data_IF_182697515124
#
_entry.id   IF_182697515124
#
_cell.length_a   1.000
_cell.length_b   1.000
_cell.length_c   1.000
_cell.angle_alpha   90.00
_cell.angle_beta   90.00
_cell.angle_gamma   90.00
#
_symmetry.space_group_name_H-M   'P 1'
#
loop_
_entity.id
_entity.type
_entity.pdbx_description
1 polymer ?
#
# COMPACT_ATOMS: atom_id res chain seq x y z
N UNK A 1 -12.10 16.95 12.96
CA UNK A 1 -10.76 16.65 11.86
C UNK A 1 -9.74 16.15 12.51
N UNK A 2 -9.23 15.15 11.59
CA UNK A 2 -8.40 13.69 11.89
C UNK A 2 -6.73 14.07 11.56
N UNK A 3 -6.95 15.54 10.82
CA UNK A 3 -5.41 16.38 11.20
C UNK A 3 -4.45 16.39 12.93
N UNK A 4 -3.41 15.65 13.13
CA UNK A 4 -2.74 15.69 14.34
C UNK A 4 -2.49 16.61 14.33
N UNK A 5 -2.45 17.75 15.25
CA UNK A 5 -1.56 18.94 15.69
C UNK A 5 -0.21 19.24 15.54
N UNK A 6 0.66 18.32 15.19
CA UNK A 6 1.95 18.17 14.99
C UNK A 6 2.71 16.87 14.22
N UNK A 7 3.76 16.39 14.13
CA UNK A 7 4.38 15.65 13.25
C UNK A 7 3.73 15.22 11.92
N UNK A 8 4.36 14.04 11.28
CA UNK A 8 3.93 14.16 9.82
C UNK A 8 5.30 14.52 8.87
N UNK A 9 5.77 13.78 7.80
CA UNK A 9 6.64 15.05 7.02
C UNK A 9 6.02 15.65 5.80
N UNK A 10 4.94 16.24 6.23
CA UNK A 10 4.08 17.43 5.17
C UNK A 10 4.47 18.58 5.94
N UNK A 11 4.64 19.58 4.70
CA UNK A 11 4.93 20.77 4.76
C UNK A 11 3.96 21.75 5.29
N UNK A 12 3.61 22.20 6.98
CA UNK A 12 2.69 22.44 7.40
C UNK A 12 2.72 24.70 7.13
N UNK A 13 4.16 24.71 6.83
CA UNK A 13 4.37 26.40 6.66
C UNK A 13 3.44 26.65 4.97
N UNK A 14 2.86 25.44 3.99
CA UNK A 14 2.67 25.79 3.38
C UNK A 14 0.84 24.77 2.37
N UNK A 15 0.28 25.31 3.53
CA UNK A 15 -0.91 24.97 3.17
C UNK A 15 -1.46 25.34 1.43
N UNK A 16 -2.33 23.99 1.34
CA UNK A 16 -2.89 23.93 -0.25
C UNK A 16 -4.36 23.65 0.59
N UNK A 17 -5.20 24.41 -1.06
CA UNK A 17 -6.50 23.59 -1.05
C UNK A 17 -6.66 23.42 -2.63
N UNK A 18 -7.61 22.52 -2.36
CA UNK A 18 -8.15 21.11 -3.51
C UNK A 18 -9.55 21.11 -3.12
N UNK A 19 -10.23 20.87 -4.29
CA UNK A 19 -11.53 20.22 -4.05
C UNK A 19 -12.20 18.94 -4.55
N UNK A 20 -12.65 18.39 -3.64
CA UNK A 20 -13.16 17.02 -3.76
C UNK A 20 -14.87 16.85 -4.27
N UNK A 21 -15.49 16.27 -5.34
CA UNK A 21 -16.86 16.18 -5.01
C UNK A 21 -17.30 17.54 -5.21
N UNK A 22 -16.54 18.39 -5.73
CA UNK A 22 -16.86 19.94 -5.61
C UNK A 22 -17.28 20.65 -4.10
N UNK A 23 -16.62 20.16 -3.43
CA UNK A 23 -16.50 20.51 -1.82
C UNK A 23 -14.87 20.95 -1.68
N UNK A 24 -14.50 22.23 -1.02
CA UNK A 24 -13.44 22.19 -0.99
C UNK A 24 -12.39 22.13 0.39
N UNK A 25 -11.45 21.18 0.23
CA UNK A 25 -10.71 21.08 1.37
C UNK A 25 -9.71 21.82 1.49
N UNK A 26 -8.79 22.03 2.89
CA UNK A 26 -7.12 22.43 2.99
C UNK A 26 -6.46 20.65 3.42
N UNK A 27 -5.26 21.20 2.88
CA UNK A 27 -4.11 20.24 3.09
C UNK A 27 -3.06 21.27 3.11
N UNK A 28 -1.74 20.04 3.40
CA UNK A 28 -0.77 20.79 2.93
C UNK A 28 0.10 19.60 1.81
N UNK A 29 1.50 21.03 1.65
CA UNK A 29 2.12 20.75 0.94
C UNK A 29 3.10 18.79 0.99
N UNK A 30 3.30 17.93 0.74
CA UNK A 30 3.34 16.80 0.92
C UNK A 30 2.41 15.91 1.22
N UNK A 31 0.93 16.28 1.07
CA UNK A 31 0.07 15.38 1.05
C UNK A 31 -0.29 14.71 -0.35
N UNK A 32 -0.35 13.01 -0.25
CA UNK A 32 -1.37 12.87 -0.95
C UNK A 32 -2.78 13.03 -1.01
N UNK A 33 -3.55 12.84 -2.26
CA UNK A 33 -5.29 13.34 -1.95
C UNK A 33 -6.14 12.13 -1.06
N UNK A 34 -5.39 10.87 -0.95
CA UNK A 34 -5.65 10.34 0.35
C UNK A 34 -5.81 10.73 1.25
N UNK A 35 -3.89 10.91 2.14
CA UNK A 35 -4.27 11.41 3.21
C UNK A 35 -4.83 12.78 3.75
N UNK A 36 -5.26 13.90 2.51
CA UNK A 36 -5.74 15.47 2.83
C UNK A 36 -6.93 14.78 2.99
N UNK A 37 -8.01 13.47 2.68
CA UNK A 37 -9.32 13.20 2.21
C UNK A 37 -9.42 12.70 3.85
N UNK A 38 -8.52 11.83 4.60
CA UNK A 38 -9.08 11.39 5.57
C UNK A 38 -8.33 12.37 6.61
N UNK A 39 -7.49 13.24 6.79
CA UNK A 39 -7.40 14.43 7.22
C UNK A 39 -8.63 15.41 7.68
N UNK A 40 -9.71 15.44 6.42
CA UNK A 40 -10.69 16.09 6.59
C UNK A 40 -11.71 15.11 7.12
N UNK A 41 -11.50 13.95 7.57
CA UNK A 41 -12.84 13.18 7.88
C UNK A 41 -13.69 12.64 6.69
N UNK A 42 -12.98 12.43 5.43
CA UNK A 42 -13.72 12.16 4.26
C UNK A 42 -13.50 10.96 4.38
N UNK A 43 -14.22 10.04 4.47
CA UNK A 43 -14.11 8.39 4.62
C UNK A 43 -14.39 7.38 3.33
N UNK A 44 -15.10 8.04 2.76
CA UNK A 44 -15.53 7.52 1.12
C UNK A 44 -15.45 8.25 0.00
N UNK A 45 -14.38 7.33 -0.66
CA UNK A 45 -13.55 7.95 -1.63
C UNK A 45 -14.19 7.46 -3.55
N UNK A 46 -14.47 6.46 -3.08
CA UNK A 46 -15.25 5.69 -4.49
C UNK A 46 -16.15 4.76 -4.00
N UNK A 47 -17.01 4.47 -5.33
CA UNK A 47 -18.15 3.37 -5.04
C UNK A 47 -17.30 2.28 -6.06
N UNK A 48 -17.82 1.28 -5.29
CA UNK A 48 -17.72 0.08 -6.52
C UNK A 48 -18.90 -0.42 -7.50
N UNK A 49 -17.83 -0.99 -8.99
CA UNK A 49 -18.36 -0.90 -10.30
C UNK A 49 -20.09 -1.72 -10.19
N UNK A 50 -20.13 -2.63 -9.62
CA UNK A 50 -21.40 -3.58 -9.64
C UNK A 50 -22.30 -2.94 -8.59
N UNK A 51 -22.10 -3.40 -7.11
CA UNK A 51 -22.98 -2.83 -6.43
C UNK A 51 -23.49 -1.84 -5.91
N UNK A 52 -22.41 -0.63 -6.15
CA UNK A 52 -22.04 0.98 -5.80
C UNK A 52 -22.23 1.02 -4.32
N UNK A 53 -21.52 0.07 -3.76
CA UNK A 53 -20.82 -0.03 -2.31
C UNK A 53 -19.89 1.20 -1.99
N UNK A 54 -19.68 2.01 -0.42
CA UNK A 54 -19.19 2.80 -0.68
C UNK A 54 -17.14 2.14 -0.32
N UNK A 55 -16.48 2.85 -1.26
CA UNK A 55 -14.94 2.46 -1.11
C UNK A 55 -14.11 3.94 -0.07
N UNK A 56 -13.57 3.05 1.13
CA UNK A 56 -12.74 4.21 1.43
C UNK A 56 -11.09 3.89 1.01
N UNK A 57 -10.27 4.46 2.02
CA UNK A 57 -8.81 4.47 1.74
C UNK A 57 -8.30 3.19 2.83
N UNK A 58 -8.01 1.71 1.48
CA UNK A 58 -7.48 0.78 2.35
C UNK A 58 -5.97 0.82 2.20
N UNK A 59 -4.74 1.26 1.65
CA UNK A 59 -3.83 1.12 1.55
C UNK A 59 -2.67 2.92 1.66
N UNK A 60 -1.72 2.76 1.67
CA UNK A 60 -1.34 4.08 1.39
C UNK A 60 0.05 3.80 0.36
N UNK A 61 -0.13 2.65 -0.64
CA UNK A 61 0.72 2.65 -1.94
C UNK A 61 -0.09 2.55 -2.89
N UNK A 62 0.68 1.87 -3.85
CA UNK A 62 0.40 2.24 -4.97
C UNK A 62 -0.57 0.50 -5.21
N UNK A 63 -0.31 -0.30 -4.43
CA UNK A 63 -1.46 -1.43 -3.86
C UNK A 63 -3.02 -1.41 -3.70
N UNK A 64 -3.05 0.44 -3.31
CA UNK A 64 -4.36 1.18 -3.04
C UNK A 64 -5.62 0.21 -4.36
N UNK A 65 -6.67 -1.08 -3.57
CA UNK A 65 -7.60 -1.20 -4.85
C UNK A 65 -8.82 -0.07 -4.58
N UNK A 66 -9.38 0.71 -3.72
CA UNK A 66 -10.38 0.71 -3.42
C UNK A 66 -10.52 2.56 -3.65
N UNK A 67 -9.61 3.41 -3.45
CA UNK A 67 -9.66 4.67 -3.34
C UNK A 67 -9.40 5.59 -4.64
N UNK A 68 -10.39 4.81 -5.70
CA UNK A 68 -10.13 5.48 -7.11
C UNK A 68 -10.54 6.58 -7.43
N UNK A 69 -9.61 7.56 -8.49
CA UNK A 69 -10.44 8.73 -8.43
C UNK A 69 -10.22 9.22 -10.08
N UNK A 70 -10.66 10.26 -10.60
CA UNK A 70 -10.68 11.40 -11.70
C UNK A 70 -9.84 12.65 -10.94
N UNK A 71 -9.25 12.97 -12.07
CA UNK A 71 -8.61 14.10 -12.21
C UNK A 71 -8.10 14.77 -13.41
N UNK A 72 -8.54 15.68 -13.76
CA UNK A 72 -8.86 16.62 -14.53
C UNK A 72 -8.72 15.38 -15.88
N UNK A 73 -8.47 15.22 -16.56
CA UNK A 73 -8.74 14.09 -17.83
C UNK A 73 -7.94 12.51 -17.76
N UNK A 74 -7.24 12.69 -16.15
CA UNK A 74 -7.06 10.85 -16.04
C UNK A 74 -7.77 10.58 -15.26
N UNK A 75 -8.57 9.07 -15.48
CA UNK A 75 -9.80 8.60 -14.57
C UNK A 75 -8.76 7.19 -13.87
N UNK A 76 -9.39 6.64 -13.00
CA UNK A 76 -8.82 5.38 -12.34
C UNK A 76 -7.70 5.64 -11.38
N UNK A 77 -7.39 7.03 -11.37
CA UNK A 77 -6.16 7.02 -10.43
C UNK A 77 -6.57 6.68 -9.20
N UNK A 78 -5.11 6.31 -8.35
CA UNK A 78 -5.26 5.88 -6.90
C UNK A 78 -4.82 6.90 -6.06
N UNK A 79 -6.08 7.25 -5.10
CA UNK A 79 -5.97 8.78 -4.47
C UNK A 79 -5.15 9.03 -3.38
N UNK A 80 -4.19 7.37 -3.26
CA UNK A 80 -2.36 7.34 -2.81
C UNK A 80 -1.38 7.74 -3.48
N UNK A 81 -1.68 8.01 -5.03
CA UNK A 81 -0.61 8.11 -6.02
C UNK A 81 -0.66 9.75 -6.27
N UNK A 82 -1.86 10.64 -6.23
CA UNK A 82 -2.47 11.44 -6.21
C UNK A 82 -1.58 12.84 -5.66
N UNK A 83 -0.38 12.82 -5.78
CA UNK A 83 0.47 14.02 -5.16
C UNK A 83 -0.66 15.41 -5.23
N UNK A 84 -0.43 16.45 -4.13
CA UNK A 84 -1.43 17.43 -3.59
C UNK A 84 -0.49 18.47 -4.60
N UNK A 85 -1.50 19.71 -4.78
CA UNK A 85 -1.20 20.75 -5.34
C UNK A 85 -2.67 21.64 -5.67
N UNK A 86 -1.98 22.87 -5.37
CA UNK A 86 -3.08 24.31 -4.61
C UNK A 86 -4.17 24.10 -6.15
N UNK A 87 -5.16 23.93 -6.04
CA UNK A 87 -6.41 24.11 -7.03
C UNK A 87 -6.85 22.81 -7.69
N UNK A 88 -6.22 21.81 -6.93
CA UNK A 88 -6.34 20.23 -7.79
C UNK A 88 -7.97 20.07 -7.32
N UNK A 89 -8.63 19.88 -8.43
CA UNK A 89 -9.90 19.32 -8.28
C UNK A 89 -10.33 17.85 -8.76
N UNK A 90 -10.78 17.20 -8.22
CA UNK A 90 -10.75 15.69 -7.97
C UNK A 90 -12.09 15.58 -8.00
N UNK A 91 -12.61 13.80 -8.26
CA UNK A 91 -14.03 13.30 -8.35
C UNK A 91 -13.99 11.96 -8.25
N UNK A 92 -14.16 11.39 -6.70
CA UNK A 92 -14.58 9.59 -6.71
C UNK A 92 -15.06 8.93 -7.63
N UNK A 93 -14.68 7.97 -7.60
CA UNK A 93 -14.69 7.41 -8.89
C UNK A 93 -16.34 6.46 -8.75
N UNK A 94 -17.11 6.55 -9.26
CA UNK A 94 -18.95 5.89 -9.12
C UNK A 94 -18.99 5.12 -10.69
N UNK A 95 -18.52 3.53 -10.38
CA UNK A 95 -18.78 2.83 -11.70
C UNK A 95 -17.46 3.02 -12.24
N UNK A 96 -17.93 2.46 -13.93
CA UNK A 96 -16.28 2.32 -14.51
C UNK A 96 -16.16 3.23 -14.78
N UNK A 97 -14.23 3.59 -14.63
CA UNK A 97 -13.75 4.53 -15.46
C UNK A 97 -13.99 4.74 -16.57
N UNK A 98 -13.84 6.01 -17.50
CA UNK A 98 -13.99 6.37 -18.69
C UNK A 98 -12.50 6.92 -19.49
N UNK A 99 -12.21 6.44 -20.17
CA UNK A 99 -10.81 7.16 -21.13
C UNK A 99 -11.07 8.60 -21.88
N UNK A 100 -10.51 9.67 -21.34
CA UNK A 100 -10.66 10.86 -22.15
C UNK A 100 -11.19 10.33 -23.61
N UNK A 101 -11.77 11.37 -24.23
CA UNK A 101 -11.54 11.59 -25.94
C UNK A 101 -10.85 12.62 -26.04
N UNK A 102 -10.47 13.81 -25.64
CA UNK A 102 -9.52 14.36 -26.05
C UNK A 102 -8.41 13.26 -25.53
N UNK A 103 -7.01 13.84 -26.83
CA UNK A 103 -5.94 13.12 -26.88
C UNK A 103 -4.74 13.49 -25.41
N UNK A 104 -4.44 12.76 -25.01
CA UNK A 104 -3.34 13.32 -24.06
C UNK A 104 -2.08 14.09 -25.03
N UNK A 105 -1.86 15.81 -24.70
CA UNK A 105 -0.90 16.23 -25.21
C UNK A 105 0.44 16.24 -24.13
N UNK A 106 0.72 15.95 -23.77
CA UNK A 106 1.80 15.84 -22.33
C UNK A 106 2.45 14.80 -23.35
N UNK A 107 3.97 15.43 -23.03
CA UNK A 107 5.27 15.40 -23.58
C UNK A 107 6.03 14.63 -23.06
N UNK A 108 6.29 13.12 -23.49
CA UNK A 108 6.73 11.99 -23.48
C UNK A 108 8.29 12.11 -23.99
N UNK A 109 9.89 12.77 -23.18
CA UNK A 109 10.80 12.57 -23.62
C UNK A 109 11.44 11.45 -23.50
N UNK A 110 12.56 10.71 -24.33
CA UNK A 110 13.41 9.24 -23.83
C UNK A 110 14.81 9.90 -23.37
N UNK A 111 15.27 9.14 -22.38
CA UNK A 111 16.93 9.52 -22.36
C UNK A 111 17.34 7.61 -22.32
N UNK A 112 18.53 7.74 -23.17
CA UNK A 112 19.25 6.69 -22.42
C UNK A 112 20.46 6.79 -21.72
N UNK A 113 20.88 5.69 -20.49
CA UNK A 113 21.65 5.81 -19.83
C UNK A 113 22.26 4.33 -19.38
N UNK A 114 23.86 4.55 -19.31
CA UNK A 114 24.38 3.39 -19.36
C UNK A 114 24.80 3.84 -16.98
N UNK A 115 24.94 2.76 -16.67
CA UNK A 115 25.36 2.54 -15.13
C UNK A 115 26.07 1.23 -15.13
N UNK A 116 26.66 1.00 -14.18
CA UNK A 116 27.55 -0.29 -13.10
C UNK A 116 26.35 -0.72 -12.70
N UNK A 117 25.83 -0.08 -11.60
CA UNK A 117 24.98 -0.77 -10.65
C UNK A 117 23.48 0.47 -10.84
N UNK A 118 22.08 -0.60 -11.36
CA UNK A 118 20.95 -0.01 -11.11
C UNK A 118 20.45 -0.19 -9.74
N UNK A 119 19.61 0.42 -9.09
CA UNK A 119 19.00 -0.48 -8.04
C UNK A 119 17.62 0.05 -8.06
N UNK A 120 16.42 -0.50 -7.81
CA UNK A 120 15.07 -0.54 -8.11
C UNK A 120 14.54 -0.66 -6.91
N UNK A 121 14.07 0.38 -6.34
CA UNK A 121 13.63 0.86 -4.93
C UNK A 121 14.29 1.81 -4.36
N UNK A 122 14.30 2.64 -3.54
CA UNK A 122 14.67 3.28 -2.85
C UNK A 122 14.22 3.41 -1.42
N UNK A 123 13.67 1.87 -1.01
CA UNK A 123 13.94 1.88 0.44
C UNK A 123 15.35 1.48 1.56
N UNK A 124 15.20 0.96 2.38
CA UNK A 124 16.27 0.80 3.48
C UNK A 124 17.08 0.27 2.48
N UNK A 125 16.90 -1.33 2.13
CA UNK A 125 17.94 -2.53 1.42
C UNK A 125 18.36 -1.44 0.12
N UNK A 126 17.82 -1.09 -0.58
CA UNK A 126 17.87 0.08 -1.73
C UNK A 126 19.08 1.10 -1.64
N UNK A 127 18.44 1.74 -0.82
CA UNK A 127 19.92 2.71 -0.45
C UNK A 127 21.02 2.22 0.44
N UNK A 128 20.85 1.23 1.06
CA UNK A 128 22.22 0.34 1.50
C UNK A 128 23.07 -0.16 0.11
N UNK A 129 22.42 -0.75 -0.65
CA UNK A 129 23.27 -1.01 -1.94
C UNK A 129 23.57 -0.34 -2.49
N UNK A 130 22.70 1.02 -2.68
CA UNK A 130 23.42 1.91 -3.61
C UNK A 130 24.66 2.62 -2.78
N UNK A 131 24.89 3.34 -1.64
CA UNK A 131 25.71 3.51 -0.67
C UNK A 131 27.02 2.30 -0.87
N UNK A 132 26.80 1.18 -0.75
CA UNK A 132 28.32 0.28 -1.09
C UNK A 132 28.17 0.42 -2.38
N UNK A 133 27.48 0.29 -3.42
CA UNK A 133 27.91 0.45 -4.78
C UNK A 133 28.70 1.60 -5.54
N UNK A 134 28.45 2.87 -4.66
CA UNK A 134 28.80 3.95 -4.86
C UNK A 134 30.20 4.30 -3.71
N UNK A 135 30.48 3.04 -2.82
CA UNK A 135 32.58 3.77 -2.62
C UNK A 135 32.83 2.95 -2.80
N UNK A 136 32.62 1.85 -4.09
CA UNK A 136 33.50 1.19 -5.18
C UNK A 136 33.65 1.96 -6.53
N UNK A 137 33.49 3.48 -6.56
CA UNK A 137 33.51 4.36 -7.59
C UNK A 137 32.71 3.48 -8.60
N UNK A 138 31.55 3.03 -8.54
CA UNK A 138 30.19 2.80 -9.70
C UNK A 138 29.50 4.27 -9.88
N UNK A 139 29.30 4.09 -11.22
CA UNK A 139 28.21 4.98 -11.46
C UNK A 139 26.74 4.45 -10.91
N UNK A 140 25.96 4.88 -10.18
CA UNK A 140 24.64 4.07 -9.50
C UNK A 140 23.58 5.04 -9.91
N UNK A 141 22.29 4.17 -10.55
CA UNK A 141 20.97 4.91 -10.34
C UNK A 141 20.46 4.22 -9.51
N UNK A 142 19.29 5.24 -8.68
CA UNK A 142 18.50 4.60 -7.94
C UNK A 142 17.22 5.00 -8.58
N UNK A 143 16.19 4.08 -8.80
CA UNK A 143 14.56 4.55 -9.24
C UNK A 143 13.77 4.25 -8.36
N UNK A 144 12.95 5.30 -7.74
CA UNK A 144 11.60 4.97 -6.97
C UNK A 144 10.28 5.69 -7.28
N UNK A 145 9.45 4.36 -7.17
CA UNK A 145 8.48 5.59 -7.61
C UNK A 145 7.61 6.21 -6.62
N UNK A 146 7.62 6.35 -5.29
CA UNK A 146 7.44 7.34 -4.42
C UNK A 146 8.16 8.89 -4.79
N UNK A 147 7.72 9.85 -4.39
CA UNK A 147 8.10 11.31 -4.55
C UNK A 147 9.54 11.46 -3.54
N UNK A 148 9.43 10.24 -3.00
CA UNK A 148 10.20 10.48 -1.80
C UNK A 148 11.11 9.09 -1.63
N UNK A 149 12.33 8.93 -1.42
CA UNK A 149 13.44 7.47 -1.19
C UNK A 149 13.09 7.63 0.63
N UNK A 150 12.92 6.71 0.70
CA UNK A 150 12.99 6.27 2.34
C UNK A 150 11.97 4.62 2.10
N UNK A 151 11.00 4.60 1.29
CA UNK A 151 10.53 3.46 1.31
C UNK A 151 9.25 3.18 2.61
N UNK A 152 8.90 2.05 3.16
CA UNK A 152 8.27 2.05 4.49
C UNK A 152 8.88 2.84 5.62
N UNK A 153 9.98 3.19 5.73
CA UNK A 153 10.92 3.89 6.72
C UNK A 153 10.17 5.39 7.07
N UNK A 154 9.32 6.36 5.61
CA UNK A 154 8.67 7.52 5.19
C UNK A 154 7.61 6.99 6.32
N UNK A 155 7.11 6.00 6.59
CA UNK A 155 5.55 5.54 7.44
C UNK A 155 5.73 4.71 8.92
N UNK A 156 7.62 4.91 9.42
CA UNK A 156 8.15 4.95 10.46
C UNK A 156 8.47 5.78 11.08
N UNK A 157 8.91 5.82 12.46
CA UNK A 157 8.78 6.64 13.47
C UNK A 157 10.24 7.11 13.00
N UNK A 158 10.61 8.86 13.05
CA UNK A 158 11.51 9.05 12.69
C UNK A 158 12.91 8.42 13.33
N UNK A 159 13.98 8.37 11.77
CA UNK A 159 15.56 8.15 12.42
C UNK A 159 16.46 8.92 11.74
N UNK A 160 17.47 9.06 12.08
CA UNK A 160 18.40 10.22 11.35
C UNK A 160 19.55 9.78 10.40
N UNK A 161 19.13 7.99 10.51
CA UNK A 161 19.79 7.65 9.68
C UNK A 161 19.43 7.48 7.54
N UNK A 162 17.75 7.67 7.93
CA UNK A 162 17.69 8.00 6.40
C UNK A 162 18.34 9.20 6.06
N UNK A 163 17.97 10.61 6.02
CA UNK A 163 18.58 11.59 6.03
C UNK A 163 20.11 11.77 6.15
N UNK A 164 20.82 10.86 7.32
CA UNK A 164 22.28 10.58 6.51
C UNK A 164 22.74 9.65 5.80
N UNK A 165 21.87 9.27 4.90
CA UNK A 165 22.36 7.90 4.09
C UNK A 165 21.95 8.95 2.68
N UNK A 166 20.85 9.70 2.88
CA UNK A 166 20.44 10.12 1.37
C UNK A 166 21.35 11.21 1.24
N UNK A 167 21.59 11.94 1.98
CA UNK A 167 22.85 13.06 1.71
C UNK A 167 24.21 12.53 1.60
N UNK A 168 24.64 11.70 1.99
CA UNK A 168 25.62 10.57 1.64
C UNK A 168 25.60 10.23 0.19
N UNK A 169 24.81 9.51 -0.84
CA UNK A 169 24.02 9.76 -1.98
C UNK A 169 24.03 11.23 -2.62
N UNK A 170 23.72 11.60 -2.31
CA UNK A 170 23.82 13.20 -2.86
C UNK A 170 24.79 14.05 -3.12
N UNK A 171 25.66 13.92 -2.50
CA UNK A 171 26.98 14.35 -1.93
C UNK A 171 28.04 13.07 -3.09
N UNK A 172 27.63 12.63 -3.75
CA UNK A 172 28.47 11.78 -4.46
C UNK A 172 28.26 12.14 -6.43
N UNK A 173 28.74 12.65 -7.23
CA UNK A 173 28.74 12.94 -8.97
C UNK A 173 28.40 11.78 -9.10
N UNK A 174 28.66 10.18 -9.67
CA UNK A 174 28.78 9.38 -9.86
C UNK A 174 27.01 8.45 -9.62
N UNK A 175 26.02 9.31 -8.62
CA UNK A 175 25.12 9.15 -7.93
C UNK A 175 23.92 9.43 -8.91
N UNK A 176 23.04 9.33 -9.36
CA UNK A 176 21.61 9.61 -9.76
C UNK A 176 20.65 9.12 -9.28
N UNK A 177 19.48 10.02 -8.29
CA UNK A 177 18.66 9.50 -7.73
C UNK A 177 17.43 9.95 -8.21
N UNK A 178 16.79 8.71 -8.97
CA UNK A 178 15.16 9.03 -9.71
C UNK A 178 14.13 9.20 -9.02
N UNK A 179 13.80 9.89 -8.51
CA UNK A 179 12.00 9.72 -7.96
C UNK A 179 10.79 10.00 -8.61
N UNK A 180 9.52 9.68 -8.49
CA UNK A 180 8.21 9.53 -9.12
C UNK A 180 9.12 8.55 -10.76
N UNK A 181 9.68 7.60 -10.25
CA UNK A 181 10.39 6.98 -11.56
C UNK A 181 10.30 5.09 -11.07
N UNK A 182 9.20 4.68 -11.97
CA UNK A 182 8.37 2.92 -11.78
C UNK A 182 9.06 2.97 -13.43
N UNK A 183 9.92 1.28 -12.49
CA UNK A 183 10.32 0.43 -13.34
C UNK A 183 9.53 -0.11 -13.50
N UNK A 184 9.32 -0.45 -15.01
CA UNK A 184 8.50 -1.23 -15.73
C UNK A 184 8.82 -2.63 -17.09
N UNK A 185 10.12 -2.42 -16.89
CA UNK A 185 10.54 -3.31 -17.99
C UNK A 185 11.80 -3.65 -17.66
N UNK A 186 12.02 -5.70 -17.79
CA UNK A 186 13.58 -5.76 -17.20
C UNK A 186 13.75 -7.14 -18.52
N UNK A 187 14.53 -6.36 -19.71
CA UNK A 187 14.82 -6.72 -20.54
C UNK A 187 16.44 -7.21 -20.68
N UNK A 188 16.76 -7.72 -21.94
CA UNK A 188 17.45 -8.69 -22.17
C UNK A 188 18.92 -7.99 -21.68
N UNK A 189 20.54 -8.74 -21.25
CA UNK A 189 21.53 -7.52 -21.10
C UNK A 189 21.41 -6.69 -19.96
N UNK A 190 20.38 -6.85 -18.98
CA UNK A 190 19.65 -5.64 -18.42
C UNK A 190 19.32 -4.18 -18.61
N UNK A 191 18.80 -4.15 -19.99
CA UNK A 191 17.90 -3.54 -20.39
C UNK A 191 16.83 -2.88 -19.39
N UNK A 192 16.55 -1.89 -18.65
CA UNK A 192 15.38 -1.71 -17.97
C UNK A 192 14.92 -0.42 -18.29
N UNK A 193 13.64 -0.17 -18.63
CA UNK A 193 12.68 0.49 -18.93
C UNK A 193 11.78 1.27 -17.65
N UNK A 194 12.17 2.45 -17.41
CA UNK A 194 11.57 3.45 -15.91
C UNK A 194 10.97 4.78 -16.60
N UNK A 195 9.75 4.60 -16.19
CA UNK A 195 8.68 5.63 -16.74
C UNK A 195 8.57 6.45 -15.39
N UNK A 196 9.26 8.03 -15.08
CA UNK A 196 9.54 8.87 -14.44
C UNK A 196 8.45 10.04 -14.79
N UNK A 197 7.35 10.33 -13.83
CA UNK A 197 6.34 11.29 -13.76
C UNK A 197 7.04 12.62 -13.06
N UNK A 198 7.16 14.04 -14.17
CA UNK A 198 7.46 15.20 -14.34
C UNK A 198 6.57 15.86 -14.18
N UNK A 199 6.67 17.17 -13.83
CA UNK A 199 5.94 18.68 -13.92
C UNK A 199 6.02 18.92 -15.41
N UNK A 200 5.04 18.95 -16.76
CA UNK A 200 4.98 19.24 -17.49
C UNK A 200 4.89 18.06 -18.74
N UNK A 201 4.90 16.95 -18.39
CA UNK A 201 5.14 15.89 -18.65
C UNK A 201 5.99 14.45 -18.43
N UNK A 202 5.93 13.50 -19.24
CA UNK A 202 6.52 11.99 -18.73
C UNK A 202 8.10 11.92 -19.33
N UNK A 203 9.00 11.29 -18.59
CA UNK A 203 10.17 10.57 -19.25
C UNK A 203 10.14 9.01 -19.05
N UNK A 204 10.92 8.60 -20.12
CA UNK A 204 11.31 7.23 -20.27
C UNK A 204 12.55 7.41 -20.23
N UNK A 205 13.05 6.58 -19.50
CA UNK A 205 14.57 6.19 -19.10
C UNK A 205 14.91 4.57 -19.80
N UNK A 206 15.64 4.37 -20.65
CA UNK A 206 16.43 3.13 -21.15
C UNK A 206 17.73 3.19 -20.35
N UNK A 207 17.93 2.54 -19.44
CA UNK A 207 19.07 2.25 -18.30
C UNK A 207 19.34 0.76 -18.75
N UNK A 208 20.58 1.38 -19.24
CA UNK A 208 21.69 -0.12 -19.90
C UNK A 208 22.02 -0.70 -18.41
N UNK A 209 22.10 -1.62 -17.48
CA UNK A 209 23.15 -1.53 -16.25
C UNK A 209 24.02 -2.77 -16.84
N UNK A 210 25.08 -2.56 -15.87
CA UNK A 210 25.91 -4.18 -15.71
C UNK A 210 25.20 -5.29 -14.81
N UNK A 211 25.12 -4.32 -13.65
CA UNK A 211 24.11 -5.12 -12.38
C UNK A 211 22.75 -4.31 -12.13
N UNK A 212 22.21 -5.44 -11.78
CA UNK A 212 20.70 -4.94 -11.12
C UNK A 212 20.30 -5.28 -10.25
N UNK A 213 20.11 -4.14 -8.85
CA UNK A 213 19.49 -4.45 -7.90
C UNK A 213 18.07 -4.63 -7.34
N UNK A 214 17.41 -5.40 -7.48
CA UNK A 214 16.19 -5.00 -7.49
C UNK A 214 15.40 -5.61 -5.95
N UNK A 215 15.79 -4.20 -5.53
CA UNK A 215 14.76 -4.15 -3.78
C UNK A 215 13.61 -3.23 -3.56
N UNK A 216 12.64 -3.66 -3.70
CA UNK A 216 11.92 -3.62 -4.47
C UNK A 216 10.13 -3.72 -3.13
N UNK A 217 10.97 -4.51 -2.37
CA UNK A 217 10.62 -4.59 -1.37
C UNK A 217 9.09 -5.40 -1.35
N UNK A 218 7.82 -5.39 -0.39
CA UNK A 218 6.93 -6.43 -0.22
C UNK A 218 5.55 -5.40 -0.05
N UNK A 219 4.56 -5.87 -0.51
CA UNK A 219 3.12 -5.51 -0.10
C UNK A 219 2.71 -6.22 0.70
N UNK A 220 2.01 -5.54 1.64
CA UNK A 220 0.99 -5.93 2.90
C UNK A 220 -0.31 -7.09 2.45
N UNK A 221 -0.39 -8.38 3.04
CA UNK A 221 -1.48 -8.53 2.66
C UNK A 221 -2.87 -8.20 3.32
N UNK A 222 -3.95 -8.46 3.11
CA UNK A 222 -5.16 -8.24 3.91
C UNK A 222 -5.39 -9.95 4.49
N UNK A 223 -6.16 -9.93 5.43
CA UNK A 223 -7.00 -10.82 5.84
C UNK A 223 -8.30 -10.96 5.08
N UNK A 224 -9.14 -12.26 4.96
CA UNK A 224 -10.38 -12.00 4.07
C UNK A 224 -11.25 -12.39 5.37
N UNK A 225 -12.44 -11.54 5.81
CA UNK A 225 -13.79 -11.88 6.17
C UNK A 225 -14.90 -11.61 5.25
N UNK A 226 -16.03 -11.40 6.21
CA UNK A 226 -17.11 -10.90 5.39
C UNK A 226 -17.22 -9.43 5.75
N UNK A 227 -17.86 -9.07 4.45
CA UNK A 227 -17.78 -6.80 4.72
C UNK A 227 -16.40 -6.63 4.53
N UNK A 228 -14.92 -7.14 4.41
CA UNK A 228 -13.84 -6.14 4.03
C UNK A 228 -13.73 -5.24 3.52
N UNK A 229 -14.76 -4.84 2.87
CA UNK A 229 -14.90 -3.49 2.29
C UNK A 229 -15.53 -2.21 2.40
N UNK A 230 -15.70 -2.31 3.99
CA UNK A 230 -16.53 -0.77 4.10
C UNK A 230 -14.93 0.31 4.85
N UNK A 231 -15.55 1.42 4.64
CA UNK A 231 -14.36 2.32 4.96
C UNK A 231 -13.98 2.24 6.06
N UNK A 232 -13.19 2.14 6.39
CA UNK A 232 -12.40 2.46 7.58
C UNK A 232 -11.59 1.30 8.14
N UNK A 233 -11.78 0.26 7.24
CA UNK A 233 -10.65 -0.94 7.25
C UNK A 233 -9.56 -0.53 5.98
N UNK A 234 -8.41 -0.57 6.99
CA UNK A 234 -7.35 -0.70 5.91
C UNK A 234 -6.31 -1.34 6.83
N UNK A 235 -4.98 -1.47 5.71
CA UNK A 235 -4.18 -2.42 6.02
C UNK A 235 -3.46 -1.65 7.67
N UNK A 236 -2.50 -2.32 8.00
CA UNK A 236 -2.07 -1.99 9.35
C UNK A 236 -1.26 -0.91 9.06
N UNK A 237 -0.13 -1.83 8.24
CA UNK A 237 0.84 -0.49 7.70
C UNK A 237 0.81 1.20 7.23
N UNK A 238 -0.94 0.69 6.30
CA UNK A 238 -1.06 2.01 5.94
C UNK A 238 -1.91 2.96 7.30
N UNK A 239 -2.63 2.67 7.90
CA UNK A 239 -2.62 3.67 9.32
C UNK A 239 -1.29 3.83 9.87
N UNK A 240 -0.23 3.09 10.21
CA UNK A 240 0.99 3.68 10.44
C UNK A 240 1.10 4.61 9.69
N UNK A 241 1.12 4.54 8.24
CA UNK A 241 2.05 5.66 7.25
C UNK A 241 1.45 6.83 7.22
N UNK A 242 0.15 6.48 7.16
CA UNK A 242 -0.66 8.14 7.79
C UNK A 242 -0.40 8.97 8.69
N UNK A 243 -0.13 8.14 10.09
CA UNK A 243 0.12 8.90 11.25
C UNK A 243 1.63 9.34 11.44
N UNK A 244 2.45 8.60 10.75
CA UNK A 244 3.47 9.28 11.03
C UNK A 244 4.48 10.09 9.72
N UNK A 245 4.13 9.29 8.18
CA UNK A 245 4.32 10.48 7.22
C UNK A 245 3.61 11.59 7.02
N UNK A 246 1.87 11.30 7.06
CA UNK A 246 1.14 12.14 6.89
C UNK A 246 0.50 13.28 8.21
N UNK A 247 0.92 12.91 9.47
CA UNK A 247 0.38 13.35 10.79
C UNK A 247 -1.02 13.10 11.06
N UNK A 248 -1.71 12.17 10.10
CA UNK A 248 -3.44 11.74 10.10
C UNK A 248 -3.75 10.78 10.83
N UNK A 249 -4.52 11.05 11.62
CA UNK A 249 -5.23 10.07 13.07
C UNK A 249 -7.00 9.15 12.08
N UNK A 250 -6.62 8.09 10.97
CA UNK A 250 -6.85 7.42 10.33
C UNK A 250 -8.50 6.98 10.98
N UNK A 251 -8.38 7.05 12.62
CA UNK A 251 -10.11 6.75 13.12
C UNK A 251 -10.18 7.10 14.56
N UNK A 252 -10.44 6.67 15.54
CA UNK A 252 -10.25 7.22 17.07
C UNK A 252 -10.53 5.87 18.11
N UNK A 253 -11.32 4.62 17.55
CA UNK A 253 -11.47 3.55 18.10
C UNK A 253 -11.14 2.54 17.28
N UNK A 254 -9.57 1.82 17.32
CA UNK A 254 -8.69 0.73 16.54
C UNK A 254 -9.27 -0.21 17.21
N UNK A 255 -9.41 -1.71 16.14
CA UNK A 255 -9.15 -3.09 16.15
C UNK A 255 -7.96 -3.07 15.56
N UNK A 256 -6.97 -4.06 15.58
CA UNK A 256 -6.26 -4.68 14.98
C UNK A 256 -6.15 -6.38 14.54
N UNK A 257 -6.09 -6.57 13.68
CA UNK A 257 -6.33 -7.80 12.72
C UNK A 257 -5.51 -9.00 12.45
N UNK A 258 -4.54 -9.55 12.73
CA UNK A 258 -3.05 -9.91 12.19
C UNK A 258 -3.31 -11.61 12.78
N UNK A 259 -2.35 -12.12 11.96
CA UNK A 259 -1.77 -13.37 11.86
C UNK A 259 -0.02 -13.63 12.02
N UNK A 260 0.45 -12.26 12.42
CA UNK A 260 2.00 -11.88 12.39
C UNK A 260 2.35 -11.05 13.09
N UNK A 261 3.58 -10.75 13.38
CA UNK A 261 4.03 -9.78 14.25
C UNK A 261 4.85 -8.52 13.86
N UNK A 262 3.97 -8.07 12.54
CA UNK A 262 4.42 -6.70 12.07
C UNK A 262 3.48 -5.74 12.55
N UNK A 263 2.36 -5.79 13.12
CA UNK A 263 1.53 -5.16 13.84
C UNK A 263 2.33 -4.84 15.29
N UNK A 264 3.12 -5.09 15.99
CA UNK A 264 3.04 -4.24 17.21
C UNK A 264 3.57 -2.89 17.06
N UNK A 265 4.20 -2.49 16.61
CA UNK A 265 4.77 -1.13 16.50
C UNK A 265 3.94 0.22 16.06
N UNK A 266 2.15 -1.32 15.06
CA UNK A 266 1.51 -0.72 14.79
C UNK A 266 0.45 0.08 15.90
N UNK A 267 0.24 -0.62 17.30
CA UNK A 267 -0.34 -0.40 18.27
C UNK A 267 -0.03 0.42 19.18
N UNK A 268 1.44 0.36 18.98
CA UNK A 268 2.32 1.71 20.05
C UNK A 268 2.15 3.26 18.85
N UNK A 269 2.34 3.40 17.62
CA UNK A 269 1.74 4.21 16.76
C UNK A 269 0.65 4.75 16.98
N UNK A 270 -0.62 3.75 17.01
CA UNK A 270 -1.64 4.55 17.51
C UNK A 270 -2.18 5.04 18.43
N UNK A 271 -1.75 4.44 19.38
CA UNK A 271 -1.93 5.03 20.74
C UNK A 271 -1.07 6.34 21.10
N UNK A 272 -0.16 6.59 20.63
CA UNK A 272 0.35 8.17 20.41
C UNK A 272 0.03 8.92 19.48
N UNK A 273 -0.79 8.51 18.59
CA UNK A 273 -1.63 9.21 17.78
C UNK A 273 -2.71 9.50 18.94
N UNK A 274 -3.57 8.81 19.29
CA UNK A 274 -4.13 9.46 21.04
C UNK A 274 -5.38 8.41 19.88
N UNK A 275 -5.40 7.15 19.89
CA UNK A 275 -6.32 6.48 19.22
C UNK A 275 -6.62 5.37 20.48
N UNK A 276 -7.50 5.17 20.82
CA UNK A 276 -7.69 4.34 21.69
C UNK A 276 -7.76 2.43 20.68
N UNK A 277 -7.18 2.07 21.21
CA UNK A 277 -6.85 0.21 20.53
C UNK A 277 -7.96 -0.66 21.10
N UNK A 278 -8.78 -1.08 20.99
CA UNK A 278 -9.57 -1.58 21.45
C UNK A 278 -9.63 -3.51 22.03
N UNK A 279 -8.69 -4.09 20.66
CA UNK A 279 -8.24 -5.04 20.95
C UNK A 279 -6.79 -5.22 19.74
N UNK A 280 -6.44 -6.31 20.01
CA UNK A 280 -5.52 -6.80 19.26
C UNK A 280 -5.91 -8.52 18.79
N UNK A 281 -6.70 -8.75 17.57
CA UNK A 281 -6.73 -10.05 17.25
C UNK A 281 -5.99 -10.99 16.84
N UNK A 282 -5.02 -11.62 17.38
CA UNK A 282 -4.27 -12.79 16.30
C UNK A 282 -5.46 -13.66 16.39
N UNK A 283 -5.10 -13.96 15.05
CA UNK A 283 -5.81 -15.62 14.33
C UNK A 283 -5.01 -16.71 15.62
N UNK A 284 -3.37 -16.67 15.89
CA UNK A 284 -2.77 -17.63 16.01
C UNK A 284 -3.27 -18.29 17.76
N UNK A 285 -3.94 -17.12 18.07
CA UNK A 285 -4.49 -17.03 19.47
C UNK A 285 -6.22 -18.15 19.65
N UNK A 286 -6.56 -18.21 18.02
CA UNK A 286 -7.80 -19.10 17.91
C UNK A 286 -8.71 -18.29 17.55
N UNK A 287 -9.01 -16.80 17.60
CA UNK A 287 -9.81 -15.98 17.42
C UNK A 287 -9.74 -15.22 16.49
N UNK A 288 -10.54 -14.87 15.58
CA UNK A 288 -10.38 -14.26 13.88
C UNK A 288 -11.84 -13.04 13.86
N UNK A 289 -11.66 -11.96 13.09
CA UNK A 289 -12.71 -10.99 12.85
C UNK A 289 -13.51 -12.14 11.67
N UNK A 290 -14.78 -12.35 11.73
CA UNK A 290 -15.24 -12.84 11.23
C UNK A 290 -16.17 -12.04 9.97
N UNK A 291 -16.88 -11.07 10.75
CA UNK A 291 -17.75 -10.15 9.96
C UNK A 291 -17.31 -8.65 10.39
N UNK A 292 -18.26 -7.49 9.46
CA UNK A 292 -18.05 -6.00 10.23
C UNK A 292 -19.40 -5.64 10.17
N UNK A 293 -19.74 -4.53 10.80
CA UNK A 293 -21.12 -4.10 11.27
C UNK A 293 -20.94 -2.45 10.49
N UNK A 294 -21.50 -2.00 9.47
CA UNK A 294 -21.59 -0.53 9.54
C UNK A 294 -22.16 0.21 10.43
N UNK A 295 -21.73 1.53 10.52
CA UNK A 295 -22.04 2.75 11.32
C UNK A 295 -23.37 3.17 11.10
N UNK A 296 -24.04 3.16 12.36
CA UNK A 296 -26.06 3.49 11.71
C UNK A 296 -25.94 5.33 11.18
N UNK A 297 -24.59 6.08 11.89
CA UNK A 297 -24.49 6.92 11.87
C UNK A 297 -23.93 7.94 10.29
N UNK A 298 -23.69 7.29 9.63
CA UNK A 298 -23.42 7.56 7.65
C UNK A 298 -24.98 7.86 7.49
N UNK A 299 -24.95 9.01 7.26
CA UNK A 299 -26.41 10.17 7.06
C UNK A 299 -26.72 9.56 5.83
N UNK A 300 -27.91 9.22 5.49
CA UNK A 300 -29.07 8.93 4.14
C UNK A 300 -28.71 9.62 3.36
N UNK A 301 -27.89 9.33 2.39
CA UNK A 301 -27.47 9.85 1.17
C UNK A 301 -26.46 8.96 0.52
N UNK A 302 -25.73 7.77 0.47
CA UNK A 302 -24.48 7.43 -0.08
C UNK A 302 -24.50 5.82 0.68
N UNK A 303 -25.23 5.31 0.52
CA UNK A 303 -25.79 3.43 0.67
C UNK A 303 -24.41 2.91 1.14
N UNK A 304 -24.84 2.90 2.65
CA UNK A 304 -23.97 1.63 3.00
C UNK A 304 -22.58 2.20 3.85
N UNK A 305 -22.72 2.28 5.48
CA UNK A 305 -21.69 3.13 6.27
C UNK A 305 -20.53 3.12 6.07
N UNK A 306 -19.83 3.65 6.96
CA UNK A 306 -18.57 3.05 7.14
C UNK A 306 -18.35 2.33 7.88
N UNK A 307 -17.40 1.67 8.85
CA UNK A 307 -16.96 0.84 9.64
C UNK A 307 -17.60 0.94 10.85
N UNK A 308 -18.43 0.48 11.96
CA UNK A 308 -19.35 1.06 13.20
C UNK A 308 -18.50 -0.24 13.82
N UNK A 309 -18.57 -1.40 13.43
CA UNK A 309 -17.65 -2.65 14.72
C UNK A 309 -17.75 -3.87 13.52
N UNK A 310 -16.66 -4.74 14.33
CA UNK A 310 -16.12 -5.82 14.54
C UNK A 310 -16.80 -6.98 14.50
N UNK A 311 -16.88 -8.52 13.97
CA UNK A 311 -17.59 -9.35 14.79
C UNK A 311 -17.15 -10.10 14.82
N UNK A 312 -16.08 -10.73 16.43
CA UNK A 312 -15.28 -11.80 16.32
C UNK A 312 -15.78 -13.19 16.64
N UNK A 313 -14.86 -13.87 16.42
CA UNK A 313 -15.91 -15.47 16.75
C UNK A 313 -14.01 -16.68 17.02
N UNK A 314 -14.36 -17.49 17.32
CA UNK A 314 -13.58 -18.46 17.90
C UNK A 314 -13.74 -19.19 16.44
N UNK A 315 -12.45 -19.40 15.68
CA UNK A 315 -12.34 -20.46 15.14
C UNK A 315 -12.60 -22.01 14.77
N UNK A 316 -12.44 -22.36 15.97
CA UNK A 316 -12.44 -23.89 16.54
C UNK A 316 -13.49 -23.64 17.26
N UNK A 317 -13.98 -24.11 17.36
CA UNK A 317 -15.36 -24.63 18.47
C UNK A 317 -16.47 -24.10 18.41
N UNK A 318 -17.73 -24.05 19.15
CA UNK A 318 -19.17 -23.61 18.94
C UNK A 318 -18.92 -22.23 19.99
N UNK A 319 -17.64 -21.04 19.90
CA UNK A 319 -17.81 -19.99 20.96
C UNK A 319 -19.02 -19.20 20.55
N UNK A 320 -19.45 -18.00 21.66
CA UNK A 320 -20.30 -17.10 20.97
C UNK A 320 -19.28 -16.10 20.29
N UNK A 321 -20.22 -15.36 19.82
CA UNK A 321 -19.56 -14.43 18.58
C UNK A 321 -20.14 -13.00 20.01
N UNK A 322 -18.74 -12.24 19.33
CA UNK A 322 -18.75 -11.35 20.28
C UNK A 322 -18.91 -9.24 19.29
N UNK A 323 -19.10 -8.44 19.50
CA UNK A 323 -19.21 -7.74 18.55
C UNK A 323 -18.25 -6.52 19.21
N UNK A 324 -17.20 -5.73 18.80
CA UNK A 324 -16.26 -4.62 19.64
C UNK A 324 -17.23 -3.58 18.45
N UNK A 325 -17.20 -2.85 18.73
CA UNK A 325 -17.31 -0.93 18.30
C UNK A 325 -15.98 -0.87 18.23
N UNK A 326 -15.83 -0.69 16.76
CA UNK A 326 -14.59 0.32 16.01
C UNK A 326 -15.03 1.36 14.64
N UNK A 327 -14.15 2.42 14.39
CA UNK A 327 -14.05 2.89 13.21
C UNK A 327 -12.60 2.68 12.77
N UNK A 328 -12.26 2.20 13.16
CA UNK A 328 -10.68 1.88 12.52
C UNK A 328 -10.60 0.40 12.36
N UNK A 329 -10.21 -0.01 11.70
CA UNK A 329 -9.66 -1.67 11.09
C UNK A 329 -8.47 -2.07 10.98
N UNK A 330 -7.49 -2.11 11.87
CA UNK A 330 -6.28 -2.29 11.01
C UNK A 330 -5.67 -4.21 10.75
N UNK A 331 -5.81 -4.21 9.62
CA UNK A 331 -5.88 -5.84 8.72
C UNK A 331 -4.05 -5.62 8.52
N UNK A 332 -3.40 -7.32 8.99
CA UNK A 332 -2.23 -7.69 8.31
C UNK A 332 -2.58 -9.05 8.13
N UNK A 333 -2.10 -9.18 7.39
CA UNK A 333 -2.30 -10.79 7.08
C UNK A 333 -0.47 -11.27 6.43
N UNK A 334 0.41 -10.35 6.53
CA UNK A 334 1.80 -11.15 6.52
C UNK A 334 2.34 -10.02 5.11
N UNK A 335 3.15 -10.57 4.35
CA UNK A 335 3.96 -9.88 3.05
C UNK A 335 4.25 -10.94 1.96
N UNK A 336 3.80 -10.61 0.51
CA UNK A 336 4.51 -10.68 -0.35
C UNK A 336 5.32 -10.10 -1.33
N UNK A 337 6.58 -10.37 -1.12
CA UNK A 337 7.54 -9.60 -2.15
C UNK A 337 6.89 -9.34 -3.41
N UNK A 338 7.54 -8.49 -3.75
CA UNK A 338 7.44 -7.46 -5.41
C UNK A 338 8.00 -7.93 -6.06
N UNK A 339 8.11 -9.50 -7.01
CA UNK A 339 9.06 -9.97 -7.57
C UNK A 339 8.83 -10.08 -9.27
N UNK A 340 8.05 -9.05 -9.94
CA UNK A 340 7.70 -8.69 -10.92
C UNK A 340 8.75 -8.68 -12.31
N UNK A 341 9.70 -7.58 -11.69
CA UNK A 341 10.74 -7.12 -12.44
C UNK A 341 11.61 -8.56 -12.32
N UNK A 342 12.05 -9.24 -11.18
CA UNK A 342 12.61 -10.82 -11.23
C UNK A 342 12.29 -11.36 -11.98
N UNK A 343 10.78 -11.98 -11.95
CA UNK A 343 9.95 -12.91 -12.82
C UNK A 343 10.28 -12.53 -14.42
N UNK A 344 10.29 -11.42 -14.89
CA UNK A 344 10.61 -11.05 -15.76
C UNK A 344 11.52 -10.95 -16.72
N UNK A 345 12.74 -10.94 -15.98
CA UNK A 345 13.92 -11.20 -16.11
C UNK A 345 14.36 -12.74 -16.43
N UNK A 346 13.58 -13.64 -16.12
CA UNK A 346 13.71 -14.61 -16.10
C UNK A 346 13.92 -15.75 -14.73
N UNK A 347 13.91 -14.78 -13.65
CA UNK A 347 14.33 -14.88 -12.44
C UNK A 347 13.21 -16.41 -11.90
N UNK A 348 13.90 -17.70 -11.05
CA UNK A 348 12.93 -18.36 -10.45
C UNK A 348 12.61 -17.84 -9.49
N UNK A 349 11.19 -18.58 -8.98
CA UNK A 349 10.86 -18.43 -7.50
C UNK A 349 10.60 -20.20 -6.98
N UNK A 350 11.20 -19.41 -5.99
CA UNK A 350 10.18 -20.56 -5.18
C UNK A 350 9.10 -20.40 -3.76
N UNK A 351 8.56 -21.20 -3.44
CA UNK A 351 7.00 -20.80 -2.42
C UNK A 351 8.10 -21.40 -1.38
N UNK A 352 7.77 -20.00 -0.25
CA UNK A 352 8.37 -20.45 0.92
C UNK A 352 7.59 -20.62 2.19
N UNK A 353 7.28 -21.57 2.74
CA UNK A 353 6.36 -22.17 3.68
C UNK A 353 5.81 -21.75 5.02
N UNK A 354 7.01 -21.10 5.58
CA UNK A 354 7.50 -20.46 6.77
C UNK A 354 6.64 -19.01 6.47
N UNK A 355 7.31 -18.27 5.29
CA UNK A 355 6.91 -16.70 4.84
C UNK A 355 5.32 -17.05 4.13
N UNK A 356 4.69 -18.29 3.70
CA UNK A 356 3.66 -18.51 3.08
C UNK A 356 3.72 -17.32 1.60
N UNK A 357 4.90 -17.72 1.02
CA UNK A 357 4.91 -16.56 -0.44
C UNK A 357 5.83 -17.02 -0.78
N UNK A 358 6.07 -16.37 -2.29
CA UNK A 358 7.27 -16.28 -3.39
C UNK A 358 8.42 -15.86 -2.85
N UNK A 359 9.47 -16.05 -2.80
CA UNK A 359 10.46 -15.57 -2.67
C UNK A 359 11.71 -16.23 -3.83
N UNK A 360 12.94 -15.42 -3.92
CA UNK A 360 13.86 -15.78 -5.47
C UNK A 360 14.21 -16.78 -4.87
N UNK A 361 14.45 -17.84 -6.21
CA UNK A 361 15.15 -19.07 -6.12
C UNK A 361 16.35 -19.14 -6.57
N UNK A 362 16.59 -18.90 -7.92
CA UNK A 362 17.42 -18.78 -8.86
C UNK A 362 17.25 -17.70 -9.57
N UNK A 363 18.37 -16.87 -9.36
CA UNK A 363 18.60 -15.46 -9.86
C UNK A 363 19.09 -15.42 -11.89
N UNK A 364 19.00 -14.21 -12.07
CA UNK A 364 19.64 -14.75 -13.18
C UNK A 364 20.84 -13.66 -13.11
N UNK A 365 21.84 -13.89 -13.84
CA UNK A 365 22.85 -13.13 -14.51
C UNK A 365 23.20 -11.79 -13.99
N UNK A 366 23.96 -11.23 -13.05
CA UNK A 366 24.24 -10.00 -12.56
C UNK A 366 22.56 -8.77 -11.89
N UNK A 367 21.89 -10.02 -11.21
CA UNK A 367 20.88 -9.78 -10.91
C UNK A 367 20.94 -9.87 -9.42
N UNK A 368 20.58 -9.76 -8.69
CA UNK A 368 20.21 -9.44 -7.45
C UNK A 368 19.41 -8.85 -7.03
N UNK A 369 18.49 -9.72 -6.03
CA UNK A 369 17.31 -9.43 -5.10
C UNK A 369 17.17 -9.14 -2.73
N UNK A 370 17.32 -7.63 -2.85
CA UNK A 370 17.58 -7.41 -1.35
C UNK A 370 16.46 -7.15 -0.88
N UNK A 371 16.59 -7.47 0.24
CA UNK A 371 15.37 -6.85 1.09
C UNK A 371 14.09 -7.47 1.61
N UNK A 372 13.19 -7.32 2.05
CA UNK A 372 11.71 -7.24 1.43
C UNK A 372 11.67 -8.51 0.24
N UNK A 373 11.86 -7.87 -0.27
CA UNK A 373 11.98 -8.60 -2.05
C UNK A 373 12.93 -9.45 -2.08
N UNK A 374 13.59 -9.91 -1.41
CA UNK A 374 14.34 -11.24 -0.59
C UNK A 374 13.26 -12.35 0.04
N UNK A 375 12.43 -11.82 0.71
CA UNK A 375 11.78 -12.75 1.91
C UNK A 375 12.62 -11.97 3.23
N UNK A 376 13.29 -11.25 2.95
CA UNK A 376 13.76 -10.61 4.19
C UNK A 376 13.15 -9.58 5.58
N UNK A 377 12.13 -10.22 5.76
CA UNK A 377 11.07 -9.41 6.66
C UNK A 377 11.57 -8.30 8.19
N UNK A 378 12.52 -9.03 8.28
CA UNK A 378 13.11 -7.86 9.62
C UNK A 378 13.21 -9.34 10.57
N UNK A 379 13.23 -10.41 10.92
CA UNK A 379 13.07 -11.50 11.20
C UNK A 379 11.77 -11.55 12.05
N UNK A 380 10.57 -10.68 11.66
CA UNK A 380 9.24 -10.75 12.37
C UNK A 380 8.83 -11.67 11.86
N UNK A 381 8.72 -12.96 12.96
CA UNK A 381 8.01 -14.31 12.86
C UNK A 381 6.61 -14.00 11.87
N UNK A 382 6.75 -14.31 10.99
CA UNK A 382 5.35 -14.88 9.99
C UNK A 382 4.72 -15.96 10.43
N UNK A 383 3.96 -16.22 11.96
CA UNK A 383 3.75 -17.62 11.93
C UNK A 383 3.19 -18.21 11.15
N UNK A 384 3.20 -19.40 11.28
CA UNK A 384 2.47 -20.37 10.64
C UNK A 384 0.93 -20.07 9.37
N UNK A 385 0.85 -19.24 8.41
CA UNK A 385 -0.51 -19.24 8.35
C UNK A 385 -1.35 -20.38 7.57
N UNK A 386 -2.35 -20.51 8.77
CA UNK A 386 -3.02 -21.08 8.86
C UNK A 386 -3.94 -20.19 7.55
N UNK A 387 -4.20 -20.99 6.49
CA UNK A 387 -4.85 -20.86 5.17
C UNK A 387 -6.35 -19.95 5.75
N UNK A 388 -6.10 -18.38 5.44
CA UNK A 388 -7.79 -18.10 6.04
C UNK A 388 -8.98 -18.44 5.29
N UNK A 389 -8.63 -19.30 4.34
CA UNK A 389 -10.34 -19.26 3.53
C UNK A 389 -11.01 -20.43 3.90
N UNK A 390 -11.27 -20.66 5.14
CA UNK A 390 -11.96 -21.09 5.96
C UNK A 390 -12.86 -20.41 7.03
N UNK A 391 -13.12 -19.39 6.90
CA UNK A 391 -13.65 -17.95 7.60
C UNK A 391 -15.18 -19.05 7.46
N UNK A 392 -15.81 -19.93 8.45
CA UNK A 392 -17.30 -20.07 8.62
C UNK A 392 -18.15 -18.89 8.13
N UNK A 393 -18.65 -19.60 6.85
CA UNK A 393 -19.44 -18.83 6.56
C UNK A 393 -20.87 -18.83 7.80
N UNK A 394 -21.59 -17.66 8.29
CA UNK A 394 -22.37 -17.61 9.35
C UNK A 394 -23.84 -18.07 9.06
N UNK A 395 -23.94 -18.58 7.52
CA UNK A 395 -25.04 -19.17 7.05
C UNK A 395 -25.99 -17.54 6.84
N UNK A 396 -25.76 -16.50 6.58
CA UNK A 396 -26.59 -15.54 6.08
C UNK A 396 -26.89 -15.32 4.37
N UNK A 397 -27.44 -15.35 3.99
CA UNK A 397 -28.20 -15.10 2.70
C UNK A 397 -26.84 -14.34 1.28
N UNK A 398 -26.11 -13.67 2.21
CA UNK A 398 -25.22 -12.40 1.69
C UNK A 398 -23.66 -12.33 2.18
N UNK A 399 -23.49 -13.37 2.83
CA UNK A 399 -21.86 -13.72 3.26
C UNK A 399 -21.72 -13.91 1.77
N UNK A 400 -20.21 -13.22 1.75
CA UNK A 400 -19.33 -13.19 0.50
C UNK A 400 -18.48 -14.96 0.83
N UNK A 401 -18.67 -16.17 0.17
CA UNK A 401 -18.11 -17.25 0.42
C UNK A 401 -16.90 -16.81 -1.06
N UNK A 402 -15.17 -17.44 -0.19
CA UNK A 402 -14.40 -17.89 -1.08
C UNK A 402 -14.73 -19.06 -1.55
N UNK A 403 -14.03 -19.20 -2.89
CA UNK A 403 -13.85 -20.73 -3.38
C UNK A 403 -12.80 -20.59 -3.69
N UNK A 404 -11.94 -21.43 -2.91
CA UNK A 404 -10.94 -22.14 -3.06
C UNK A 404 -10.53 -22.87 -4.42
N UNK A 405 -9.71 -22.30 -5.31
CA UNK A 405 -9.85 -22.45 -6.45
C UNK A 405 -8.26 -23.70 -6.88
N UNK A 406 -7.79 -23.35 -5.20
CA UNK A 406 -6.38 -24.42 -5.34
C UNK A 406 -6.73 -25.77 -5.29
N UNK A 407 -7.59 -25.95 -4.77
CA UNK A 407 -8.62 -27.38 -4.10
C UNK A 407 -9.28 -27.51 -5.46
N UNK A 408 -9.03 -29.45 -6.30
CA UNK A 408 -10.33 -29.50 -6.94
C UNK A 408 -11.28 -29.13 -7.00
N UNK A 409 -11.57 -28.01 -7.45
CA UNK A 409 -13.68 -27.38 -6.70
C UNK A 409 -14.12 -28.10 -8.06
N UNK A 410 -15.40 -28.72 -7.75
CA UNK A 410 -16.46 -29.21 -9.18
C UNK A 410 -16.86 -27.73 -9.17
N UNK A 411 -17.74 -27.63 -10.79
CA UNK A 411 -19.02 -26.60 -10.43
C UNK A 411 -19.89 -26.93 -9.51
N UNK A 412 -20.08 -28.35 -9.12
CA UNK A 412 -21.10 -28.92 -8.01
C UNK A 412 -20.88 -28.36 -6.90
N UNK A 413 -19.83 -27.86 -6.16
CA UNK A 413 -19.80 -27.40 -5.11
C UNK A 413 -19.40 -25.90 -5.13
N UNK A 414 -19.18 -25.40 -6.47
CA UNK A 414 -19.38 -23.91 -6.12
C UNK A 414 -20.47 -23.74 -6.44
N UNK A 415 -21.82 -24.28 -6.73
CA UNK A 415 -22.93 -24.42 -6.69
C UNK A 415 -23.73 -24.40 -5.66
N UNK A 416 -23.00 -25.42 -4.22
CA UNK A 416 -23.54 -25.95 -3.14
C UNK A 416 -23.38 -24.95 -1.82
N UNK A 417 -22.45 -23.75 -2.49
CA UNK A 417 -21.27 -22.52 -1.97
C UNK A 417 -23.18 -22.08 -1.55
N UNK A 418 -23.26 -21.77 -0.36
CA UNK A 418 -24.41 -20.36 0.17
C UNK A 418 -24.27 -19.62 -0.42
#
# INVERSE_FOLDING_TARGET
MSRLPSGGRIDRTHPLRFHFNRTPYDAYHGDTLASALLANDVRVVAQSVTYGRPRGVFSAGVEEPNALVHVGHETMLRATQVELVDGLDAVGLNGRGRLSAEPDTGRCDKVYAHCEVLVIGGGRAGITAALEASQSGDRVIVADEQAELGGRLLGAAWTDWLETSLAALRSRPDVRLLTRATAFGHYDQNLVLIAQRRAGGGRLWQVRAKRVVIATGAHERPLIFANNDHPGIMLAGAARTYINRYGVAPGKRAVIFTNNDSTDPVADDLKRAGLTVEAVIDVRSGEAVVDTIPSPLAGEGQGGGCLGAVVIAQLIGKGPRRELECDLLCVSGGFNPTLHLFSQAQGRLRYDEGLACFIPDVAPTNVDVVGAAAGDLGGRGQGSIMPYWVVPSDGREWSTHFVDLERDVTVADVRRAP
#
